data_IF_260947415139
#
_entry.id   IF_260947415139
#
_cell.length_a   1.000
_cell.length_b   1.000
_cell.length_c   1.000
_cell.angle_alpha   90.00
_cell.angle_beta   90.00
_cell.angle_gamma   90.00
#
_symmetry.space_group_name_H-M   'P 1'
#
loop_
_entity.id
_entity.type
_entity.pdbx_description
1 polymer ?
#
# COMPACT_ATOMS: atom_id res chain seq x y z
N UNK A 1 -23.38 44.40 -24.71
CA UNK A 1 -22.46 43.72 -26.19
C UNK A 1 -22.24 42.51 -25.28
N UNK A 2 -22.33 41.01 -25.64
CA UNK A 2 -22.35 40.08 -24.86
C UNK A 2 -22.89 39.04 -25.78
N UNK A 3 -22.91 37.48 -25.52
CA UNK A 3 -21.85 36.75 -25.40
C UNK A 3 -21.44 35.73 -25.82
N UNK A 4 -20.12 35.21 -25.85
CA UNK A 4 -20.56 33.72 -26.75
C UNK A 4 -19.20 32.84 -25.96
N UNK A 5 -19.36 31.71 -25.51
CA UNK A 5 -18.51 30.51 -25.53
C UNK A 5 -17.61 29.86 -24.43
N UNK A 6 -17.61 29.81 -23.44
CA UNK A 6 -17.59 28.83 -23.04
C UNK A 6 -16.91 27.78 -23.80
N UNK A 7 -15.65 27.13 -23.46
CA UNK A 7 -15.08 25.62 -23.75
C UNK A 7 -14.80 25.37 -22.73
N UNK A 8 -15.16 24.61 -21.63
CA UNK A 8 -15.19 23.17 -21.46
C UNK A 8 -14.19 22.70 -22.58
N UNK A 9 -12.94 22.67 -21.62
CA UNK A 9 -12.08 21.21 -21.69
C UNK A 9 -12.51 20.09 -20.52
N UNK A 10 -13.70 19.39 -20.85
CA UNK A 10 -13.59 18.19 -20.79
C UNK A 10 -12.98 17.96 -21.03
N UNK A 11 -11.93 16.70 -20.18
CA UNK A 11 -10.80 15.58 -20.76
C UNK A 11 -11.51 14.67 -19.52
N UNK A 12 -12.33 13.89 -20.16
CA UNK A 12 -13.29 12.58 -19.13
C UNK A 12 -12.00 11.58 -19.48
N UNK A 13 -12.11 10.24 -18.37
CA UNK A 13 -10.97 8.60 -18.63
C UNK A 13 -10.06 8.84 -18.87
N UNK A 14 -9.31 8.52 -17.53
CA UNK A 14 -8.91 7.05 -16.87
C UNK A 14 -9.34 7.52 -15.06
N UNK A 15 -10.22 6.44 -15.28
CA UNK A 15 -10.36 6.25 -13.68
C UNK A 15 -8.73 6.15 -13.51
N UNK A 16 -7.56 7.19 -12.56
CA UNK A 16 -6.85 6.23 -11.76
C UNK A 16 -7.50 5.77 -10.65
N UNK A 17 -6.88 4.82 -10.72
CA UNK A 17 -6.31 3.35 -9.58
C UNK A 17 -5.16 3.84 -9.34
N UNK A 18 -5.08 4.77 -8.43
CA UNK A 18 -4.20 5.16 -7.81
C UNK A 18 -4.04 4.12 -6.57
N UNK A 19 -3.61 3.01 -6.81
CA UNK A 19 -3.78 1.78 -5.31
C UNK A 19 -2.60 2.56 -4.69
N UNK A 20 -2.92 3.42 -3.64
CA UNK A 20 -1.72 3.88 -2.83
C UNK A 20 -0.69 2.94 -2.08
N UNK A 21 0.42 3.32 -3.02
CA UNK A 21 1.83 2.74 -2.83
C UNK A 21 2.35 2.57 -1.47
N UNK A 22 2.64 1.42 -0.70
CA UNK A 22 2.84 1.72 0.67
C UNK A 22 4.81 1.63 0.27
N UNK A 23 5.58 2.62 0.87
CA UNK A 23 6.89 2.43 0.80
C UNK A 23 6.99 1.39 1.65
N UNK A 24 7.81 0.07 1.63
CA UNK A 24 8.62 -1.10 2.66
C UNK A 24 9.89 -0.78 2.59
N UNK A 25 10.53 0.19 2.47
CA UNK A 25 11.87 0.24 2.12
C UNK A 25 12.69 -0.06 1.15
N UNK A 26 14.30 1.16 0.69
CA UNK A 26 15.36 1.46 -0.72
C UNK A 26 14.57 1.12 -1.33
N UNK A 27 13.16 1.95 -1.75
CA UNK A 27 12.63 2.47 -3.03
C UNK A 27 11.80 0.76 -3.31
N UNK A 28 11.83 -0.31 -2.36
CA UNK A 28 10.92 -1.08 -2.51
C UNK A 28 8.83 -0.72 -2.54
N UNK A 29 8.06 -0.85 -3.15
CA UNK A 29 6.66 -0.36 -2.97
C UNK A 29 5.74 -1.68 -2.88
N UNK A 30 4.82 -1.55 -2.11
CA UNK A 30 3.41 -2.67 -2.04
C UNK A 30 2.44 -2.27 -2.46
N UNK A 31 1.26 -2.54 -3.23
CA UNK A 31 -0.20 -1.92 -3.15
C UNK A 31 -0.65 -1.61 -1.79
N UNK A 32 -0.65 -0.96 -1.19
CA UNK A 32 -1.62 -0.84 -0.24
C UNK A 32 -2.92 -1.11 0.00
N UNK A 33 -3.99 -1.21 -0.36
CA UNK A 33 -4.88 -1.95 -0.79
C UNK A 33 -4.64 -3.73 -0.56
N UNK A 34 -3.99 -4.03 -0.79
CA UNK A 34 -3.48 -5.83 -1.20
C UNK A 34 -2.92 -5.98 0.37
N UNK A 35 -2.57 -5.04 1.00
CA UNK A 35 -1.83 -5.43 2.26
C UNK A 35 -2.89 -6.24 3.53
N UNK A 36 -2.63 -7.18 3.57
CA UNK A 36 -3.48 -8.13 4.79
C UNK A 36 -2.89 -7.66 6.37
N UNK A 37 -1.62 -7.97 6.33
CA UNK A 37 -1.36 -8.34 7.43
C UNK A 37 -0.12 -7.53 7.62
N UNK A 38 0.82 -6.71 8.96
CA UNK A 38 1.95 -6.02 8.95
C UNK A 38 2.40 -6.56 10.30
N UNK A 39 3.41 -7.66 10.22
CA UNK A 39 3.92 -8.78 11.34
C UNK A 39 5.55 -8.17 11.51
N UNK A 40 6.04 -9.08 12.70
CA UNK A 40 7.32 -8.87 13.67
C UNK A 40 8.02 -10.21 13.46
N UNK A 41 8.81 -10.94 12.93
CA UNK A 41 9.92 -11.96 12.37
C UNK A 41 10.05 -12.44 13.66
N UNK A 42 10.11 -12.01 15.11
CA UNK A 42 10.73 -12.73 15.88
C UNK A 42 10.46 -14.02 16.27
N UNK A 43 9.05 -14.58 16.41
CA UNK A 43 8.74 -15.75 16.90
C UNK A 43 8.89 -16.81 15.87
N UNK A 44 8.75 -18.41 16.45
CA UNK A 44 8.56 -19.53 15.88
C UNK A 44 7.56 -19.78 14.61
N UNK A 45 6.56 -19.20 14.58
CA UNK A 45 5.15 -19.44 13.82
C UNK A 45 5.85 -18.39 12.79
N UNK A 46 6.40 -17.23 12.79
CA UNK A 46 6.95 -16.34 11.90
C UNK A 46 8.41 -16.37 10.60
N UNK A 47 9.19 -17.41 12.02
CA UNK A 47 10.09 -18.61 10.97
C UNK A 47 9.36 -19.71 10.19
N UNK A 48 8.15 -20.49 10.43
CA UNK A 48 7.66 -21.47 9.81
C UNK A 48 6.79 -20.64 8.56
N UNK A 49 6.08 -19.37 8.99
CA UNK A 49 5.50 -18.59 7.60
C UNK A 49 6.28 -18.41 6.42
N UNK A 50 7.54 -17.83 6.58
CA UNK A 50 8.72 -17.36 5.75
C UNK A 50 9.64 -18.86 5.34
N UNK A 51 9.62 -19.56 6.11
CA UNK A 51 9.97 -21.03 5.08
C UNK A 51 9.10 -21.63 4.17
N UNK A 52 7.31 -21.41 4.44
CA UNK A 52 6.89 -21.83 3.69
C UNK A 52 6.76 -20.84 2.59
N UNK A 53 6.38 -19.78 2.71
CA UNK A 53 6.38 -19.16 1.53
C UNK A 53 7.19 -19.24 0.83
N UNK A 54 8.62 -19.43 1.23
CA UNK A 54 10.12 -19.23 0.22
C UNK A 54 9.43 -21.26 -0.11
N UNK A 55 9.52 -22.12 0.05
CA UNK A 55 8.76 -23.30 -0.72
C UNK A 55 7.87 -23.37 -1.89
N UNK A 56 6.88 -22.33 -1.41
CA UNK A 56 5.71 -22.15 -2.45
C UNK A 56 6.41 -20.96 -3.39
N UNK A 57 7.41 -20.80 -3.74
CA UNK A 57 7.99 -19.28 -4.44
C UNK A 57 6.74 -18.25 -4.41
N UNK A 58 6.39 -17.99 -3.26
CA UNK A 58 5.71 -16.12 -2.90
C UNK A 58 6.51 -15.62 -1.65
N UNK A 59 7.71 -15.79 -1.24
CA UNK A 59 8.65 -15.25 -0.76
C UNK A 59 9.00 -14.21 -1.99
N UNK A 60 8.87 -12.64 -1.01
CA UNK A 60 9.35 -11.57 -1.72
C UNK A 60 10.84 -11.12 -0.46
N UNK A 61 11.99 -10.54 -0.87
CA UNK A 61 12.98 -9.76 0.11
C UNK A 61 13.18 -8.78 -0.77
N UNK A 62 12.85 -7.81 0.41
CA UNK A 62 12.57 -6.33 0.13
C UNK A 62 13.89 -5.62 0.91
N UNK A 63 14.77 -6.63 1.77
CA UNK A 63 15.21 -6.05 2.73
C UNK A 63 16.37 -5.25 2.07
N UNK A 64 17.13 -5.42 1.32
CA UNK A 64 18.16 -5.76 0.39
C UNK A 64 19.55 -5.61 1.03
N UNK A 65 19.45 -7.19 1.80
CA UNK A 65 20.58 -7.36 2.86
C UNK A 65 21.06 -6.91 4.15
N UNK A 66 19.78 -6.08 4.73
CA UNK A 66 19.53 -5.90 5.93
C UNK A 66 18.72 -6.75 6.63
N UNK A 67 18.78 -6.67 7.99
CA UNK A 67 17.97 -7.27 9.10
C UNK A 67 16.81 -7.35 8.94
N UNK A 68 15.96 -8.28 8.44
CA UNK A 68 14.39 -8.20 8.64
C UNK A 68 13.93 -7.75 9.62
N UNK A 69 13.44 -6.90 9.70
CA UNK A 69 12.28 -5.77 10.99
C UNK A 69 11.05 -5.94 10.81
N UNK A 70 10.54 -6.47 9.80
CA UNK A 70 8.67 -6.82 9.42
C UNK A 70 8.49 -7.72 8.06
N UNK A 71 7.18 -8.49 8.73
CA UNK A 71 7.04 -9.43 7.54
C UNK A 71 5.33 -8.62 7.04
N UNK A 72 5.12 -8.29 5.49
CA UNK A 72 3.77 -8.13 5.16
C UNK A 72 3.67 -9.40 4.51
N UNK A 73 2.25 -9.59 4.77
CA UNK A 73 1.19 -10.65 4.09
C UNK A 73 0.22 -9.75 2.94
N UNK A 74 0.57 -10.35 2.43
CA UNK A 74 -1.12 -9.86 0.97
C UNK A 74 -2.05 -10.53 0.72
N UNK A 75 -3.17 -10.20 -0.02
CA UNK A 75 -4.19 -10.74 -0.34
C UNK A 75 -3.78 -12.49 -1.05
N UNK A 76 -3.13 -12.31 -2.23
CA UNK A 76 -2.27 -13.33 -2.81
C UNK A 76 -1.64 -14.21 -2.11
N UNK A 77 -1.75 -13.70 -0.88
CA UNK A 77 -0.85 -14.48 -0.21
C UNK A 77 0.94 -14.23 0.24
N UNK A 78 1.44 -13.44 -0.40
CA UNK A 78 2.79 -13.24 -1.09
C UNK A 78 3.54 -12.71 0.32
N UNK A 79 4.72 -13.42 0.91
CA UNK A 79 5.13 -12.32 1.85
C UNK A 79 6.46 -12.06 1.68
N UNK A 80 6.31 -10.83 2.07
CA UNK A 80 7.58 -9.56 1.74
C UNK A 80 8.61 -9.33 3.25
N UNK A 81 9.41 -9.73 3.11
CA UNK A 81 10.32 -8.99 3.74
C UNK A 81 10.98 -7.64 4.18
N UNK A 82 10.82 -6.89 4.97
CA UNK A 82 10.85 -5.49 4.76
C UNK A 82 12.27 -5.68 6.37
N UNK A 83 13.13 -4.27 5.89
CA UNK A 83 14.07 -3.37 6.87
C UNK A 83 13.58 -2.54 7.77
N UNK A 84 12.21 -2.39 7.23
CA UNK A 84 11.81 -1.18 8.03
C UNK A 84 10.62 -1.75 9.28
N UNK A 85 10.41 -1.18 10.18
CA UNK A 85 9.57 -1.87 11.26
C UNK A 85 8.38 -1.49 11.13
N UNK A 86 7.56 -3.06 11.74
CA UNK A 86 6.34 -3.13 11.32
C UNK A 86 4.78 -1.95 12.23
N UNK A 87 5.67 -0.85 12.78
CA UNK A 87 4.88 0.03 13.21
C UNK A 87 4.92 1.42 12.21
N UNK A 88 6.41 1.66 11.70
CA UNK A 88 6.53 2.01 10.90
C UNK A 88 5.95 2.17 9.38
N UNK A 89 6.18 0.80 9.04
CA UNK A 89 4.69 0.78 7.67
C UNK A 89 3.21 0.77 8.33
N UNK A 90 2.61 0.52 9.53
CA UNK A 90 1.67 0.28 9.88
C UNK A 90 1.07 1.74 9.95
N UNK A 91 1.77 2.99 10.57
CA UNK A 91 2.09 4.30 10.45
C UNK A 91 1.76 4.74 8.74
N UNK A 92 2.19 4.52 8.17
CA UNK A 92 2.57 4.89 6.58
C UNK A 92 0.97 4.37 5.88
N UNK A 93 0.44 2.98 5.96
CA UNK A 93 -0.43 2.90 5.71
C UNK A 93 -2.08 3.03 6.32
N UNK A 94 -2.30 3.32 7.32
CA UNK A 94 -2.85 4.27 8.15
C UNK A 94 -3.01 5.74 7.60
N UNK A 95 -2.05 6.41 7.24
CA UNK A 95 -2.10 7.47 6.43
C UNK A 95 -2.44 7.74 4.87
N UNK A 96 -2.19 6.19 4.36
CA UNK A 96 -2.73 6.26 2.65
C UNK A 96 -4.11 6.22 3.00
N UNK A 97 -4.79 5.09 3.95
CA UNK A 97 -6.21 5.48 4.15
C UNK A 97 -6.94 6.23 4.73
N UNK A 98 -6.31 6.90 5.19
CA UNK A 98 -7.09 8.98 5.23
C UNK A 98 -6.78 9.64 3.75
N UNK A 99 -6.53 9.16 3.04
CA UNK A 99 -6.14 10.35 1.81
C UNK A 99 -7.86 9.80 1.31
N UNK A 100 -8.39 8.75 1.28
CA UNK A 100 -9.12 8.51 0.42
C UNK A 100 -10.69 9.42 1.49
N UNK A 101 -10.71 9.05 2.84
CA UNK A 101 -12.10 9.42 2.93
C UNK A 101 -12.23 11.16 2.88
N UNK A 102 -11.03 12.33 3.09
CA UNK A 102 -11.21 13.26 2.92
C UNK A 102 -11.69 13.71 1.33
N UNK A 103 -11.43 12.86 0.41
CA UNK A 103 -12.35 13.34 -1.18
C UNK A 103 -13.90 13.64 -1.08
N UNK A 104 -14.44 12.45 -0.08
CA UNK A 104 -15.40 12.11 -0.42
C UNK A 104 -16.35 12.88 0.62
N UNK A 105 -16.17 13.45 1.02
CA UNK A 105 -16.71 14.91 2.06
C UNK A 105 -17.44 16.01 1.57
N UNK A 106 -16.16 16.19 0.44
CA UNK A 106 -16.73 17.63 -0.34
C UNK A 106 -17.80 18.37 -1.44
N UNK A 107 -18.26 17.00 -1.63
CA UNK A 107 -19.49 16.75 -2.70
C UNK A 107 -21.02 16.75 -2.13
N UNK A 108 -21.24 17.35 -0.73
CA UNK A 108 -22.79 16.74 0.12
C UNK A 108 -23.30 17.91 0.26
N UNK A 109 -22.50 19.42 0.29
CA UNK A 109 -23.12 20.91 0.59
C UNK A 109 -23.18 21.58 -0.50
N UNK A 110 -23.79 21.05 -1.39
CA UNK A 110 -24.72 22.11 -2.57
C UNK A 110 -26.16 21.49 -2.92
N UNK A 111 -26.89 21.30 -1.75
CA UNK A 111 -28.82 21.04 -1.90
C UNK A 111 -29.60 21.22 -1.48
#
# INVERSE_FOLDING_TARGET
MAPLGQTRDHVKEGREVGEDLLNIGYGNMVAASRVVAILTPGSAPMKRLRDEARKASRLIDATQGKRTRSIIVTDSNHVILSAFMAETIGQRLSAAGTRKEQTRQGDQDEG
#
